data_IF_508222353377
#
_entry.id   IF_508222353377
#
_cell.length_a   1.000
_cell.length_b   1.000
_cell.length_c   1.000
_cell.angle_alpha   90.00
_cell.angle_beta   90.00
_cell.angle_gamma   90.00
#
_symmetry.space_group_name_H-M   'P 1'
#
loop_
_entity.id
_entity.type
_entity.pdbx_description
1 polymer ?
#
# COMPACT_ATOMS: atom_id res chain seq x y z
N UNK A 1 -11.48 -32.22 28.27
CA UNK A 1 -12.62 -31.00 28.32
C UNK A 1 -12.75 -30.91 26.41
N UNK A 2 -11.67 -31.82 25.46
CA UNK A 2 -11.26 -31.19 23.88
C UNK A 2 -12.06 -31.83 23.08
N UNK A 3 -12.31 -33.55 23.90
CA UNK A 3 -12.61 -34.42 23.15
C UNK A 3 -14.53 -34.40 23.27
N UNK A 4 -15.43 -32.78 23.07
CA UNK A 4 -16.45 -32.23 23.14
C UNK A 4 -16.40 -31.51 22.14
N UNK A 5 -16.01 -30.83 20.99
CA UNK A 5 -16.06 -29.88 20.86
C UNK A 5 -16.57 -30.24 19.08
N UNK A 6 -15.92 -31.46 18.36
CA UNK A 6 -16.23 -31.55 17.14
C UNK A 6 -17.22 -33.11 18.09
N UNK A 7 -18.21 -32.47 18.20
CA UNK A 7 -19.54 -33.47 18.48
C UNK A 7 -20.40 -33.50 16.98
N UNK A 8 -21.05 -34.72 16.95
CA UNK A 8 -22.23 -35.07 15.51
C UNK A 8 -22.90 -33.83 15.62
N UNK A 9 -22.57 -32.85 14.36
CA UNK A 9 -23.53 -32.09 13.99
C UNK A 9 -22.79 -30.19 14.85
N UNK A 10 -21.52 -30.59 14.99
CA UNK A 10 -20.96 -29.04 14.99
C UNK A 10 -21.10 -28.19 14.36
N UNK A 11 -20.92 -28.55 12.91
CA UNK A 11 -21.26 -27.51 11.72
C UNK A 11 -22.64 -26.74 11.46
N UNK A 12 -23.17 -27.00 12.57
CA UNK A 12 -24.46 -26.70 12.53
C UNK A 12 -25.03 -26.35 14.03
N UNK A 13 -24.34 -26.74 14.87
CA UNK A 13 -24.13 -25.81 16.51
C UNK A 13 -23.74 -24.18 16.66
N UNK A 14 -24.80 -23.42 16.93
CA UNK A 14 -24.57 -22.31 16.60
C UNK A 14 -23.18 -22.13 18.27
N UNK A 15 -21.87 -21.20 17.22
CA UNK A 15 -21.28 -20.88 17.91
C UNK A 15 -21.00 -20.36 19.23
N UNK A 16 -21.86 -19.62 20.01
CA UNK A 16 -22.38 -19.33 21.18
C UNK A 16 -22.20 -20.73 22.31
N UNK A 17 -22.60 -21.57 21.60
CA UNK A 17 -23.12 -22.63 22.76
C UNK A 17 -21.80 -23.38 23.16
N UNK A 18 -20.61 -23.08 22.55
CA UNK A 18 -19.17 -23.35 22.66
C UNK A 18 -18.37 -22.51 23.37
N UNK A 19 -18.29 -23.38 24.68
CA UNK A 19 -18.30 -22.88 26.35
C UNK A 19 -16.71 -21.67 26.08
N UNK A 20 -16.78 -20.71 26.22
CA UNK A 20 -15.44 -20.00 26.44
C UNK A 20 -15.11 -19.03 25.92
N UNK A 21 -14.68 -17.55 25.82
CA UNK A 21 -14.01 -16.55 24.97
C UNK A 21 -12.90 -16.68 24.33
N UNK A 22 -11.99 -18.12 24.78
CA UNK A 22 -10.67 -18.31 24.49
C UNK A 22 -10.86 -19.75 23.50
N UNK A 23 -11.36 -20.38 21.96
CA UNK A 23 -11.65 -21.54 21.48
C UNK A 23 -9.88 -21.92 21.64
N UNK A 24 -10.76 -23.14 22.15
CA UNK A 24 -9.19 -24.15 22.94
C UNK A 24 -8.11 -24.23 21.78
N UNK A 25 -6.73 -24.65 22.40
CA UNK A 25 -5.64 -24.96 21.31
C UNK A 25 -6.53 -26.56 20.72
N UNK A 26 -6.17 -26.72 19.55
CA UNK A 26 -6.33 -27.67 18.78
C UNK A 26 -4.68 -29.05 18.78
N UNK A 27 -5.27 -29.88 18.83
CA UNK A 27 -4.34 -30.73 18.76
C UNK A 27 -3.97 -31.17 17.23
N UNK A 28 -2.91 -31.55 16.62
CA UNK A 28 -2.89 -31.69 15.11
C UNK A 28 -3.83 -32.73 14.59
N UNK A 29 -4.01 -33.74 15.61
CA UNK A 29 -5.29 -34.81 15.57
C UNK A 29 -6.60 -34.19 15.66
N UNK A 30 -6.73 -32.99 16.46
CA UNK A 30 -8.22 -32.55 16.00
C UNK A 30 -8.15 -31.43 15.18
N UNK A 31 -7.48 -31.12 14.57
CA UNK A 31 -6.86 -30.28 13.56
C UNK A 31 -7.42 -30.97 11.76
N UNK A 32 -6.76 -32.04 12.19
CA UNK A 32 -7.15 -33.09 10.83
C UNK A 32 -7.99 -33.54 10.84
N UNK A 33 -8.79 -34.17 12.29
CA UNK A 33 -10.08 -34.29 12.21
C UNK A 33 -11.34 -33.11 11.98
N UNK A 34 -11.03 -32.07 12.09
CA UNK A 34 -12.02 -30.80 11.68
C UNK A 34 -11.95 -31.24 10.47
N UNK A 35 -10.59 -30.89 9.94
CA UNK A 35 -10.25 -30.91 8.17
C UNK A 35 -11.61 -31.82 7.66
N UNK A 36 -11.22 -33.34 8.15
CA UNK A 36 -11.75 -34.22 7.45
C UNK A 36 -13.41 -34.36 7.17
N UNK A 37 -13.91 -33.42 8.53
CA UNK A 37 -15.17 -33.78 9.07
C UNK A 37 -15.76 -32.36 7.73
N UNK A 38 -15.51 -31.59 7.92
CA UNK A 38 -15.59 -30.50 6.81
C UNK A 38 -15.82 -30.67 5.15
N UNK A 39 -14.65 -31.82 4.89
CA UNK A 39 -14.62 -32.08 3.52
C UNK A 39 -16.11 -33.67 3.24
N UNK A 40 -15.94 -34.24 4.77
CA UNK A 40 -17.14 -35.22 4.72
C UNK A 40 -18.18 -34.39 4.48
N UNK A 41 -18.51 -33.25 5.22
CA UNK A 41 -19.62 -32.90 5.09
C UNK A 41 -20.19 -32.07 3.60
N UNK A 42 -18.85 -31.34 3.24
CA UNK A 42 -19.01 -31.07 1.57
C UNK A 42 -19.18 -31.87 0.52
N UNK A 43 -18.60 -33.34 0.79
CA UNK A 43 -18.57 -34.25 -0.09
C UNK A 43 -20.28 -34.69 0.05
N UNK A 44 -20.96 -34.61 0.82
CA UNK A 44 -22.86 -34.99 0.83
C UNK A 44 -23.34 -34.83 -0.18
N UNK A 45 -24.06 -35.77 -0.90
CA UNK A 45 -24.47 -35.93 -2.55
C UNK A 45 -26.05 -34.80 -2.23
N UNK A 46 -26.76 -34.45 -1.37
CA UNK A 46 -27.99 -33.85 -0.54
C UNK A 46 -27.29 -32.56 -0.37
N UNK A 47 -26.06 -31.96 0.10
CA UNK A 47 -26.15 -30.64 0.58
C UNK A 47 -26.31 -29.49 0.08
N UNK A 48 -27.43 -28.75 -0.23
CA UNK A 48 -27.63 -27.75 -0.48
C UNK A 48 -26.89 -26.16 -0.29
N UNK A 49 -26.89 -25.09 -1.11
CA UNK A 49 -26.21 -24.15 -1.33
C UNK A 49 -26.70 -23.13 0.38
N UNK A 50 -28.24 -23.34 0.58
CA UNK A 50 -29.05 -23.08 1.62
C UNK A 50 -28.25 -23.56 2.69
N UNK A 51 -28.18 -25.13 3.22
CA UNK A 51 -27.78 -25.51 3.66
C UNK A 51 -26.17 -24.97 4.32
N UNK A 52 -25.35 -24.98 3.66
CA UNK A 52 -24.12 -24.50 3.42
C UNK A 52 -24.08 -23.04 3.78
N UNK A 53 -25.02 -22.24 3.42
CA UNK A 53 -24.96 -21.00 4.14
C UNK A 53 -25.23 -20.72 5.27
N UNK A 54 -26.48 -22.05 5.74
CA UNK A 54 -26.62 -21.45 7.59
C UNK A 54 -25.81 -22.09 8.24
N UNK A 55 -24.65 -22.99 7.82
CA UNK A 55 -23.70 -23.55 8.44
C UNK A 55 -22.21 -22.94 9.32
N UNK A 56 -22.03 -23.36 10.04
CA UNK A 56 -20.37 -22.81 10.71
C UNK A 56 -19.48 -23.03 9.68
N UNK A 57 -19.10 -23.84 8.57
CA UNK A 57 -18.20 -24.13 7.83
C UNK A 57 -17.32 -23.11 7.47
N UNK A 58 -18.28 -22.02 6.95
CA UNK A 58 -16.29 -20.76 7.44
C UNK A 58 -15.52 -20.39 8.53
N UNK A 59 -16.61 -20.94 9.80
CA UNK A 59 -16.12 -20.08 10.75
C UNK A 59 -14.63 -21.06 10.57
N UNK A 60 -15.38 -22.28 11.19
CA UNK A 60 -14.06 -23.51 11.24
C UNK A 60 -13.17 -23.21 10.34
N UNK A 61 -13.18 -23.08 8.62
CA UNK A 61 -12.36 -23.17 8.07
C UNK A 61 -11.22 -22.35 8.56
N UNK A 62 -11.96 -20.85 8.92
CA UNK A 62 -11.47 -19.63 9.40
C UNK A 62 -10.47 -20.06 10.75
N UNK A 63 -11.18 -20.68 11.63
CA UNK A 63 -10.52 -20.93 13.22
C UNK A 63 -9.33 -22.26 12.83
N UNK A 64 -9.72 -23.48 11.71
CA UNK A 64 -8.60 -23.68 11.44
C UNK A 64 -7.33 -23.26 10.61
N UNK A 65 -7.58 -22.12 9.83
CA UNK A 65 -6.81 -21.69 9.13
C UNK A 65 -5.57 -20.94 10.57
N UNK A 66 -6.25 -20.22 11.22
CA UNK A 66 -5.64 -19.36 12.23
C UNK A 66 -5.11 -20.60 13.39
N UNK A 67 -5.47 -21.68 13.49
CA UNK A 67 -4.88 -22.67 14.49
C UNK A 67 -3.91 -23.24 13.62
N UNK A 68 -3.72 -23.64 12.55
CA UNK A 68 -2.63 -24.28 11.72
C UNK A 68 -1.60 -23.52 11.41
N UNK A 69 -1.59 -22.06 11.08
CA UNK A 69 -0.97 -21.19 10.90
C UNK A 69 -0.15 -20.84 12.46
N UNK A 70 -0.69 -20.24 13.77
CA UNK A 70 -0.03 -20.46 15.03
C UNK A 70 0.93 -21.38 15.38
N UNK A 71 0.10 -23.04 14.88
CA UNK A 71 1.41 -24.00 14.89
C UNK A 71 2.30 -24.35 13.91
N UNK A 72 2.75 -23.52 12.54
CA UNK A 72 3.48 -23.99 11.80
C UNK A 72 2.85 -25.22 10.93
N UNK A 73 1.87 -25.61 11.29
CA UNK A 73 1.28 -26.39 10.22
C UNK A 73 1.35 -26.43 8.74
N UNK A 74 1.74 -26.43 7.95
CA UNK A 74 1.87 -25.79 6.39
C UNK A 74 1.09 -26.90 6.14
N UNK A 75 1.29 -27.98 6.02
CA UNK A 75 -0.10 -29.07 5.40
C UNK A 75 -1.55 -28.64 5.23
N UNK A 76 -2.08 -28.78 6.56
CA UNK A 76 -3.43 -28.59 7.34
C UNK A 76 -3.69 -26.78 6.92
N UNK A 77 -2.49 -25.78 7.18
CA UNK A 77 -3.22 -24.59 6.85
C UNK A 77 -3.18 -24.53 4.79
N UNK A 78 -2.76 -25.23 4.21
CA UNK A 78 -3.05 -25.36 2.84
C UNK A 78 -4.19 -26.06 2.36
N UNK A 79 -4.21 -27.34 3.18
CA UNK A 79 -5.80 -28.17 2.90
C UNK A 79 -6.95 -27.41 3.21
N UNK A 80 -6.79 -26.28 4.40
CA UNK A 80 -7.54 -25.71 4.54
C UNK A 80 -8.11 -24.65 3.26
N UNK A 81 -6.83 -23.68 2.96
CA UNK A 81 -7.02 -23.02 1.62
C UNK A 81 -7.44 -23.69 0.40
N UNK A 82 -7.40 -24.81 0.45
CA UNK A 82 -7.60 -25.87 -0.81
C UNK A 82 -9.34 -25.89 -0.61
N UNK A 83 -10.08 -26.45 0.60
CA UNK A 83 -11.38 -26.51 0.91
C UNK A 83 -11.56 -25.10 0.49
N UNK A 84 -11.33 -24.00 0.82
CA UNK A 84 -12.01 -22.82 0.70
C UNK A 84 -12.21 -22.21 -0.99
N UNK A 85 -10.77 -22.66 -1.84
CA UNK A 85 -10.56 -22.79 -2.65
C UNK A 85 -11.79 -23.15 -3.90
N UNK A 86 -12.20 -25.04 -3.34
CA UNK A 86 -12.90 -25.47 -3.90
C UNK A 86 -14.77 -25.06 -3.88
N UNK A 87 -14.40 -24.69 -2.44
CA UNK A 87 -16.25 -23.79 -2.41
C UNK A 87 -16.21 -22.57 -2.97
N UNK A 88 -15.35 -21.84 -3.21
CA UNK A 88 -15.23 -20.31 -3.90
C UNK A 88 -15.22 -20.52 -5.49
N UNK A 89 -14.65 -22.23 -6.28
CA UNK A 89 -15.15 -22.34 -7.62
C UNK A 89 -16.61 -23.12 -7.68
N UNK A 90 -16.84 -23.63 -6.83
CA UNK A 90 -18.60 -24.22 -6.84
C UNK A 90 -19.25 -23.10 -6.98
N UNK A 91 -19.54 -22.18 -5.61
CA UNK A 91 -19.94 -21.50 -5.39
C UNK A 91 -19.43 -19.74 -4.94
N UNK A 92 -19.10 -19.37 -6.03
CA UNK A 92 -18.68 -17.85 -5.47
C UNK A 92 -19.13 -17.03 -5.22
N UNK A 93 -20.34 -16.69 -5.12
CA UNK A 93 -21.41 -15.73 -4.41
C UNK A 93 -21.84 -16.31 -3.34
N UNK A 94 -21.96 -17.54 -2.84
CA UNK A 94 -22.06 -18.33 -1.50
C UNK A 94 -20.79 -17.87 -0.60
N UNK A 95 -19.68 -18.32 -1.14
CA UNK A 95 -18.15 -17.85 -1.10
C UNK A 95 -17.99 -16.81 0.09
N UNK A 96 -18.65 -15.57 -0.85
CA UNK A 96 -18.16 -14.01 -0.65
C UNK A 96 -18.89 -13.74 -0.26
N UNK A 97 -20.29 -14.05 0.32
CA UNK A 97 -21.38 -14.05 1.37
C UNK A 97 -21.48 -14.46 2.86
N UNK A 98 -20.93 -16.00 2.86
CA UNK A 98 -20.13 -16.43 3.76
C UNK A 98 -19.02 -15.62 4.38
N UNK A 99 -17.84 -15.43 3.81
CA UNK A 99 -16.76 -14.62 3.99
C UNK A 99 -16.99 -12.56 4.47
N UNK A 100 -18.34 -12.26 3.77
CA UNK A 100 -18.72 -10.85 4.38
C UNK A 100 -19.53 -10.91 5.67
N UNK A 101 -20.09 -11.95 6.20
CA UNK A 101 -20.84 -12.23 7.21
C UNK A 101 -19.67 -11.59 8.26
N UNK A 102 -20.73 -11.07 9.50
CA UNK A 102 -19.73 -10.38 10.54
C UNK A 102 -20.32 -11.85 11.43
N UNK A 103 -19.12 -12.19 12.25
CA UNK A 103 -19.06 -13.73 13.02
C UNK A 103 -19.87 -13.01 14.41
N UNK A 104 -20.42 -13.84 15.54
CA UNK A 104 -21.39 -12.77 16.11
C UNK A 104 -21.02 -13.45 17.16
N UNK A 105 -19.82 -14.81 17.82
CA UNK A 105 -19.62 -15.34 18.75
C UNK A 105 -18.26 -15.90 18.48
N UNK A 106 -17.56 -16.56 19.52
CA UNK A 106 -16.37 -17.17 19.43
C UNK A 106 -14.78 -16.14 19.45
N UNK A 107 -13.83 -16.62 19.07
CA UNK A 107 -12.55 -15.76 19.11
C UNK A 107 -12.48 -14.83 17.97
N UNK A 108 -13.40 -14.85 17.15
CA UNK A 108 -13.38 -13.40 15.63
C UNK A 108 -14.78 -12.87 15.94
N UNK A 109 -15.04 -12.70 16.76
CA UNK A 109 -16.51 -11.83 17.13
C UNK A 109 -16.54 -10.57 16.59
N UNK A 110 -17.65 -10.29 16.02
CA UNK A 110 -17.38 -8.55 15.31
C UNK A 110 -16.59 -8.68 14.37
N UNK A 111 -15.41 -9.59 13.88
CA UNK A 111 -15.17 -9.19 12.45
C UNK A 111 -15.54 -10.12 11.08
N UNK A 112 -15.37 -10.45 10.15
CA UNK A 112 -15.98 -10.68 8.59
C UNK A 112 -14.71 -12.05 8.97
N UNK A 113 -15.49 -13.51 8.08
CA UNK A 113 -14.22 -13.94 7.79
C UNK A 113 -12.83 -13.35 6.44
N UNK A 114 -13.23 -12.73 5.67
CA UNK A 114 -12.48 -11.42 4.72
C UNK A 114 -11.29 -10.51 5.81
N UNK A 115 -11.76 -10.27 6.83
CA UNK A 115 -10.81 -9.37 7.50
C UNK A 115 -9.84 -10.56 8.52
N UNK A 116 -10.62 -11.75 8.74
CA UNK A 116 -9.58 -13.08 9.62
C UNK A 116 -8.28 -13.43 8.81
N UNK A 117 -8.65 -13.75 7.41
CA UNK A 117 -7.74 -14.32 6.17
C UNK A 117 -7.03 -13.36 5.41
N UNK A 118 -7.27 -12.34 5.92
CA UNK A 118 -6.29 -11.21 5.65
C UNK A 118 -5.42 -10.58 6.53
N UNK A 119 -5.87 -10.84 7.87
CA UNK A 119 -4.76 -11.07 9.04
C UNK A 119 -3.72 -12.22 8.91
N UNK A 120 -4.51 -13.48 8.69
CA UNK A 120 -3.95 -14.99 7.99
C UNK A 120 -2.24 -14.39 7.22
N UNK A 121 -2.91 -13.77 6.35
CA UNK A 121 -1.99 -13.34 5.22
C UNK A 121 -1.37 -12.76 5.46
N UNK A 122 -1.51 -11.56 5.81
CA UNK A 122 0.11 -10.76 6.90
C UNK A 122 0.66 -11.41 8.26
N UNK A 123 0.36 -12.52 8.45
CA UNK A 123 0.89 -13.01 9.43
C UNK A 123 1.86 -14.05 8.49
N UNK A 124 1.19 -14.50 7.22
CA UNK A 124 1.78 -15.56 6.60
C UNK A 124 3.65 -14.66 6.00
N UNK A 125 3.12 -13.49 5.97
CA UNK A 125 4.97 -12.46 5.51
C UNK A 125 6.15 -12.57 6.38
N UNK A 126 5.46 -13.44 7.42
CA UNK A 126 6.90 -13.26 8.60
C UNK A 126 7.58 -14.50 8.35
N UNK A 127 7.02 -15.09 7.89
CA UNK A 127 7.80 -16.85 7.84
C UNK A 127 7.31 -17.54 6.23
N UNK A 128 8.66 -17.84 5.92
CA UNK A 128 8.19 -18.57 4.18
C UNK A 128 7.84 -19.94 4.22
N UNK A 129 7.96 -20.62 5.55
CA UNK A 129 7.18 -21.73 5.24
C UNK A 129 5.58 -21.48 5.13
N UNK A 130 5.42 -20.80 4.99
CA UNK A 130 3.33 -20.06 4.53
C UNK A 130 3.61 -19.33 3.40
N UNK A 131 4.65 -19.76 2.33
CA UNK A 131 4.70 -19.03 1.18
C UNK A 131 3.31 -19.51 0.55
N UNK A 132 3.37 -21.22 0.06
CA UNK A 132 2.23 -21.78 -0.23
C UNK A 132 1.17 -21.51 0.04
N UNK A 133 0.74 -21.46 1.29
CA UNK A 133 -0.44 -20.86 1.94
C UNK A 133 -1.47 -19.23 1.55
N UNK A 134 -0.22 -18.45 1.31
CA UNK A 134 -0.29 -17.32 1.22
C UNK A 134 -0.15 -17.49 -0.59
N UNK A 135 0.08 -18.12 -1.49
CA UNK A 135 -0.06 -17.96 -2.86
C UNK A 135 -1.86 -18.69 -2.59
N UNK A 136 -1.78 -19.64 -2.28
CA UNK A 136 -3.22 -20.37 -2.22
C UNK A 136 -4.58 -19.34 -1.83
N UNK A 137 -4.13 -18.60 -0.34
CA UNK A 137 -5.05 -17.44 -0.62
C UNK A 137 -4.97 -16.13 -1.08
N UNK A 138 -4.22 -16.06 -2.30
CA UNK A 138 -4.16 -15.16 -3.16
C UNK A 138 -4.86 -15.42 -4.06
N UNK A 139 -4.76 -16.75 -4.79
CA UNK A 139 -5.79 -17.27 -5.43
C UNK A 139 -7.24 -17.66 -5.63
N UNK A 140 -7.68 -17.66 -4.01
CA UNK A 140 -8.72 -17.72 -3.82
C UNK A 140 -9.64 -16.24 -3.83
N UNK A 141 -8.49 -15.51 -3.60
CA UNK A 141 -9.33 -13.89 -3.51
C UNK A 141 -9.24 -13.07 -5.21
N UNK A 142 -8.04 -13.76 -5.89
CA UNK A 142 -8.11 -13.16 -7.12
C UNK A 142 -9.31 -14.08 -8.21
N UNK A 143 -9.61 -15.08 -7.73
CA UNK A 143 -11.08 -16.19 -8.50
C UNK A 143 -12.19 -15.13 -8.06
N UNK A 144 -12.21 -15.08 -6.00
CA UNK A 144 -13.37 -14.64 -6.14
C UNK A 144 -13.54 -12.68 -6.16
N UNK A 145 -12.65 -12.46 -6.77
CA UNK A 145 -12.65 -10.71 -7.32
C UNK A 145 -13.24 -10.90 -8.87
N UNK A 146 -13.03 -12.01 -9.65
CA UNK A 146 -13.34 -12.11 -11.24
C UNK A 146 -14.59 -12.74 -11.31
N UNK A 147 -15.14 -13.00 -9.95
CA UNK A 147 -16.68 -13.57 -10.15
C UNK A 147 -18.10 -12.12 -9.86
N UNK A 148 -16.94 -11.69 -8.29
CA UNK A 148 -18.35 -10.36 -7.71
C UNK A 148 -17.56 -9.36 -7.34
N UNK A 149 -16.33 -9.02 -8.13
CA UNK A 149 -15.51 -8.08 -7.65
C UNK A 149 -16.22 -6.35 -6.79
N UNK A 150 -17.13 -5.87 -7.46
CA UNK A 150 -17.87 -5.01 -5.97
C UNK A 150 -18.19 -5.61 -5.07
N UNK A 151 -19.18 -6.51 -5.09
CA UNK A 151 -19.52 -7.43 -3.50
C UNK A 151 -17.84 -7.04 -2.83
N UNK A 152 -17.02 -8.18 -3.19
CA UNK A 152 -16.00 -8.46 -2.29
C UNK A 152 -15.38 -6.98 -1.66
N UNK A 153 -15.42 -6.45 -2.77
CA UNK A 153 -14.40 -5.08 -2.69
C UNK A 153 -15.29 -4.40 -1.34
N UNK A 154 -16.69 -4.41 -1.95
CA UNK A 154 -17.48 -3.49 -0.40
C UNK A 154 -17.73 -3.76 1.37
N UNK A 155 -16.75 -5.21 0.81
CA UNK A 155 -16.88 -6.07 2.01
C UNK A 155 -15.28 -5.83 2.77
N UNK A 156 -14.34 -5.97 1.82
CA UNK A 156 -12.64 -5.10 1.84
C UNK A 156 -12.62 -3.98 2.93
N UNK A 157 -13.44 -3.03 2.98
CA UNK A 157 -13.53 -2.16 3.90
C UNK A 157 -14.73 -1.61 4.36
N UNK A 158 -15.16 -2.70 4.67
CA UNK A 158 -15.86 -2.79 6.12
C UNK A 158 -15.64 -2.76 7.33
N UNK A 159 -15.70 -1.32 8.16
CA UNK A 159 -14.70 -1.40 9.53
C UNK A 159 -15.33 -2.54 10.75
N UNK A 160 -14.42 -3.11 11.21
CA UNK A 160 -14.11 -3.52 12.89
C UNK A 160 -14.88 -2.50 13.48
N UNK A 161 -15.89 -3.08 14.11
CA UNK A 161 -16.99 -2.04 15.36
C UNK A 161 -16.40 -1.97 16.91
N UNK A 162 -15.29 -2.78 16.96
CA UNK A 162 -14.82 -3.14 18.39
C UNK A 162 -13.94 -4.03 18.50
N UNK A 163 -13.14 -3.91 20.10
CA UNK A 163 -11.52 -4.20 19.82
C UNK A 163 -10.51 -3.56 19.84
N UNK A 164 -9.43 -4.37 19.94
CA UNK A 164 -8.28 -3.96 20.05
C UNK A 164 -8.25 -3.12 18.57
N UNK A 165 -8.38 -4.10 17.35
CA UNK A 165 -8.76 -3.77 15.89
C UNK A 165 -9.94 -2.67 15.61
N UNK A 166 -10.75 -2.10 16.02
CA UNK A 166 -11.47 -1.30 16.07
C UNK A 166 -11.21 -0.41 15.14
N UNK A 167 -12.06 -0.10 13.91
CA UNK A 167 -12.14 0.95 13.00
C UNK A 167 -10.81 0.57 11.75
N UNK A 168 -10.20 -0.64 12.08
CA UNK A 168 -9.53 -0.49 11.03
C UNK A 168 -10.39 -1.75 10.13
N UNK A 169 -10.37 -2.68 8.95
CA UNK A 169 -10.82 -3.42 7.61
C UNK A 169 -9.76 -4.45 7.15
N UNK A 170 -10.05 -5.11 6.47
CA UNK A 170 -9.63 -6.37 5.91
C UNK A 170 -8.29 -5.38 5.08
N UNK A 171 -9.17 -4.48 4.06
CA UNK A 171 -7.81 -4.16 3.21
C UNK A 171 -6.63 -3.54 4.17
N UNK A 172 -7.05 -2.95 5.19
CA UNK A 172 -5.76 -2.12 6.11
C UNK A 172 -4.87 -3.51 6.26
N UNK A 173 -5.36 -4.91 6.65
CA UNK A 173 -4.49 -6.14 6.82
C UNK A 173 -3.77 -6.13 5.08
N UNK A 174 -4.35 -6.46 4.22
CA UNK A 174 -3.55 -6.28 2.80
C UNK A 174 -2.52 -5.42 2.55
N UNK A 175 -2.84 -3.93 3.09
CA UNK A 175 -1.78 -3.32 2.52
C UNK A 175 -0.41 -3.73 4.03
N UNK A 176 -0.88 -4.03 5.05
CA UNK A 176 -0.12 -3.81 5.93
C UNK A 176 0.80 -5.13 5.82
N UNK A 177 0.08 -6.11 5.07
CA UNK A 177 1.25 -7.45 4.52
C UNK A 177 1.74 -6.86 3.09
N UNK A 178 1.89 -6.28 2.42
CA UNK A 178 2.53 -5.63 1.39
C UNK A 178 3.21 -4.92 2.01
N UNK A 179 3.58 -4.66 2.91
CA UNK A 179 4.48 -3.53 4.18
C UNK A 179 5.21 -4.02 4.59
N UNK A 180 5.11 -5.61 4.99
CA UNK A 180 5.80 -6.23 5.69
C UNK A 180 6.38 -7.24 4.58
N UNK A 181 5.97 -7.41 3.67
CA UNK A 181 6.68 -8.33 2.78
C UNK A 181 7.80 -7.65 2.30
N UNK A 182 7.42 -6.33 2.02
CA UNK A 182 8.24 -5.47 1.18
C UNK A 182 9.66 -4.86 1.81
N UNK A 183 9.63 -4.96 3.03
CA UNK A 183 10.60 -4.86 4.14
C UNK A 183 12.06 -6.07 4.08
N UNK A 184 12.04 -7.27 3.50
CA UNK A 184 12.88 -7.90 3.26
C UNK A 184 13.18 -7.99 1.95
N UNK A 185 14.82 -8.35 1.49
CA UNK A 185 14.50 -8.56 0.35
C UNK A 185 14.78 -10.01 -0.17
N UNK A 186 14.56 -11.13 0.17
CA UNK A 186 14.26 -12.34 -0.22
C UNK A 186 12.54 -12.82 -0.36
N UNK A 187 11.51 -11.25 -0.72
CA UNK A 187 10.31 -11.68 -0.50
C UNK A 187 10.11 -10.92 -1.16
N UNK A 188 10.83 -10.48 -2.39
CA UNK A 188 10.40 -9.95 -3.52
C UNK A 188 9.17 -10.28 -4.43
N UNK A 189 8.82 -11.72 -4.34
CA UNK A 189 8.06 -12.76 -5.12
C UNK A 189 6.74 -12.48 -4.30
N UNK A 190 6.90 -12.59 -3.43
CA UNK A 190 5.37 -12.46 -2.55
C UNK A 190 5.21 -11.00 -2.48
N UNK A 191 6.06 -9.76 -2.38
CA UNK A 191 5.42 -8.33 -2.66
C UNK A 191 4.86 -8.59 -4.23
N UNK A 192 5.53 -8.42 -4.87
CA UNK A 192 4.72 -8.99 -5.72
C UNK A 192 3.05 -9.81 -6.53
N UNK A 193 3.08 -10.86 -5.90
CA UNK A 193 2.10 -11.34 -5.69
C UNK A 193 0.81 -10.40 -4.68
N UNK A 194 1.25 -10.01 -3.52
CA UNK A 194 0.22 -9.36 -3.11
C UNK A 194 -0.17 -7.85 -3.36
N UNK A 195 0.99 -6.98 -3.80
CA UNK A 195 0.89 -6.21 -4.58
C UNK A 195 -0.10 -6.19 -5.85
N UNK A 196 0.37 -7.25 -6.94
CA UNK A 196 -0.97 -7.20 -7.56
C UNK A 196 -2.51 -7.66 -7.01
N UNK A 197 -2.59 -8.59 -6.09
CA UNK A 197 -3.86 -8.96 -5.48
C UNK A 197 -4.82 -7.39 -5.17
N UNK A 198 -4.00 -6.09 -4.28
CA UNK A 198 -4.19 -5.21 -4.36
C UNK A 198 -4.59 -4.67 -5.46
N UNK A 199 -4.00 -4.53 -6.41
CA UNK A 199 -4.47 -3.59 -7.92
C UNK A 199 -5.19 -4.07 -8.78
N UNK A 200 -5.53 -5.54 -8.39
CA UNK A 200 -6.81 -5.87 -8.46
C UNK A 200 -7.79 -5.91 -8.09
N UNK A 201 -8.32 -5.69 -6.59
CA UNK A 201 -8.92 -4.99 -5.71
C UNK A 201 -9.18 -3.76 -6.22
N UNK A 202 -8.45 -2.37 -6.31
CA UNK A 202 -8.06 -1.44 -7.13
C UNK A 202 -8.83 -1.03 -8.48
N UNK A 203 -8.86 -2.04 -8.67
CA UNK A 203 -9.18 -1.77 -10.47
C UNK A 203 -10.60 -2.22 -10.63
N UNK A 204 -11.10 -3.02 -9.66
CA UNK A 204 -12.38 -3.76 -9.96
C UNK A 204 -13.40 -2.76 -9.11
N UNK A 205 -13.11 -1.75 -8.37
CA UNK A 205 -13.70 -1.02 -7.14
C UNK A 205 -12.65 0.31 -7.02
N UNK A 206 -12.43 1.56 -8.09
CA UNK A 206 -11.70 2.38 -8.22
C UNK A 206 -12.37 3.72 -7.02
N UNK A 207 -13.91 3.34 -7.01
CA UNK A 207 -14.26 4.97 -6.53
C UNK A 207 -14.86 4.31 -4.81
N UNK A 208 -14.67 2.81 -4.51
CA UNK A 208 -15.15 2.64 -2.99
C UNK A 208 -13.48 2.39 -2.34
N UNK A 209 -12.93 1.72 -2.81
CA UNK A 209 -11.38 1.22 -2.75
C UNK A 209 -10.65 2.24 -2.73
N UNK A 210 -10.35 3.09 -3.59
CA UNK A 210 -9.62 4.17 -3.68
C UNK A 210 -10.02 4.96 -2.70
N UNK A 211 -11.19 5.94 -2.65
CA UNK A 211 -11.75 6.51 -1.42
C UNK A 211 -10.93 6.30 -0.29
N UNK A 212 -11.45 4.68 0.26
CA UNK A 212 -11.38 3.99 1.65
C UNK A 212 -9.40 4.34 1.64
N UNK A 213 -8.18 4.13 0.47
CA UNK A 213 -7.76 4.79 0.56
C UNK A 213 -6.49 5.75 1.49
N UNK A 214 -7.30 6.31 0.62
CA UNK A 214 -7.11 8.16 1.68
C UNK A 214 -7.77 8.28 2.79
N UNK A 215 -8.48 7.58 2.77
CA UNK A 215 -8.50 7.52 4.74
C UNK A 215 -8.00 7.41 5.77
N UNK A 216 -8.12 7.90 7.01
CA UNK A 216 -7.83 7.56 8.40
C UNK A 216 -8.82 6.75 8.98
N UNK A 217 -8.08 5.95 9.49
CA UNK A 217 -8.46 4.94 10.66
C UNK A 217 -8.93 5.90 12.21
N UNK A 218 -10.19 5.86 12.09
CA UNK A 218 -11.04 6.76 13.14
C UNK A 218 -11.26 6.56 14.13
N UNK A 219 -10.98 5.36 14.65
CA UNK A 219 -10.90 4.51 16.04
C UNK A 219 -10.32 3.84 16.49
N UNK A 220 -9.88 3.64 17.68
CA UNK A 220 -9.33 1.95 18.46
C UNK A 220 -7.42 2.71 18.01
N UNK A 221 -6.35 1.13 18.05
CA UNK A 221 -5.43 1.32 18.15
C UNK A 221 -4.35 2.16 17.37
N UNK A 222 -5.29 2.19 15.98
CA UNK A 222 -4.70 2.30 15.24
C UNK A 222 -5.63 3.88 14.66
N UNK A 223 -5.85 4.59 15.15
CA UNK A 223 -6.50 6.03 15.10
C UNK A 223 -5.55 7.25 14.75
N UNK A 224 -5.91 7.69 13.40
CA UNK A 224 -5.02 8.63 12.88
C UNK A 224 -4.21 8.44 12.02
N UNK A 225 -4.26 6.82 11.82
CA UNK A 225 -3.24 6.45 10.65
C UNK A 225 -3.84 6.11 9.26
N UNK A 226 -3.07 6.64 8.38
CA UNK A 226 -3.75 6.80 7.00
C UNK A 226 -3.02 5.47 5.85
N UNK A 227 -3.81 5.27 5.05
CA UNK A 227 -3.31 4.03 4.31
C UNK A 227 -1.92 4.42 3.32
N UNK A 228 -2.12 5.64 2.99
CA UNK A 228 -0.89 6.18 2.18
C UNK A 228 0.29 6.11 3.40
N UNK A 229 0.36 6.32 4.53
CA UNK A 229 1.48 5.94 5.71
C UNK A 229 2.34 4.74 5.41
N UNK A 230 1.70 3.71 4.64
CA UNK A 230 2.29 2.29 4.38
C UNK A 230 2.58 2.14 2.70
N UNK A 231 1.54 2.32 2.17
CA UNK A 231 2.22 2.72 0.57
C UNK A 231 3.03 3.53 0.31
N UNK A 232 3.34 4.57 0.90
CA UNK A 232 4.42 5.49 0.20
C UNK A 232 5.83 4.81 0.62
N UNK A 233 5.63 4.57 2.24
CA UNK A 233 7.47 4.10 2.77
C UNK A 233 7.72 2.52 1.65
N UNK A 234 6.33 1.77 0.87
CA UNK A 234 6.35 0.37 0.76
C UNK A 234 6.92 1.05 -0.89
N UNK A 235 6.18 1.95 -1.75
CA UNK A 235 7.40 2.21 -2.68
C UNK A 235 8.76 2.77 -2.93
N UNK A 236 8.80 3.79 -1.70
CA UNK A 236 10.26 3.85 -1.19
C UNK A 236 10.74 2.88 -1.24
N UNK A 237 10.47 2.11 -0.27
CA UNK A 237 11.68 0.58 -0.18
C UNK A 237 11.76 -0.14 -2.18
N UNK A 238 10.70 -0.73 -2.53
CA UNK A 238 10.77 -1.34 -3.64
C UNK A 238 11.66 -0.76 -4.80
N UNK A 239 11.73 0.65 -4.58
CA UNK A 239 12.35 1.58 -5.68
C UNK A 239 14.20 1.32 -5.84
N UNK A 240 14.19 0.67 -4.74
CA UNK A 240 15.94 0.35 -4.32
C UNK A 240 16.18 -0.95 -5.53
N UNK A 241 14.81 -1.71 -5.87
CA UNK A 241 15.54 -3.33 -6.59
C UNK A 241 13.96 -3.50 -6.69
N UNK A 242 12.77 -3.40 -6.88
CA UNK A 242 11.97 -4.27 -7.19
C UNK A 242 11.03 -3.00 -7.90
N UNK A 243 11.16 -3.19 -9.53
CA UNK A 243 10.55 -2.50 -10.36
C UNK A 243 9.11 -3.01 -10.40
N UNK A 244 8.91 -3.85 -10.38
CA UNK A 244 7.63 -4.38 -10.70
C UNK A 244 6.73 -4.04 -10.07
N UNK A 245 6.61 -4.23 -8.50
CA UNK A 245 6.02 -3.63 -7.47
C UNK A 245 5.85 -1.89 -7.42
N UNK A 246 7.16 -1.47 -7.85
CA UNK A 246 6.90 -0.13 -7.81
C UNK A 246 5.79 -0.04 -9.56
N UNK A 247 5.67 0.03 -10.58
CA UNK A 247 5.20 -0.19 -11.62
C UNK A 247 3.56 0.00 -11.32
N UNK A 248 3.55 -1.28 -10.32
CA UNK A 248 1.99 -1.92 -9.86
C UNK A 248 1.49 -0.49 -8.69
N UNK A 249 2.33 -0.26 -7.65
CA UNK A 249 2.06 0.76 -7.15
C UNK A 249 1.43 2.16 -7.76
N UNK A 250 2.83 2.82 -8.39
CA UNK A 250 2.01 4.25 -9.55
C UNK A 250 0.95 3.66 -9.80
N UNK A 251 0.79 2.33 -10.43
CA UNK A 251 -0.66 2.15 -11.40
C UNK A 251 -2.11 2.47 -10.24
N UNK A 252 -1.40 1.87 -8.89
CA UNK A 252 -2.87 2.16 -8.27
C UNK A 252 -3.09 3.90 -7.52
N UNK A 253 -2.01 4.32 -7.57
CA UNK A 253 -2.01 5.96 -7.30
C UNK A 253 -2.49 6.42 -8.60
N UNK A 254 -1.88 6.13 -9.35
CA UNK A 254 -2.73 7.00 -10.54
C UNK A 254 -4.00 6.75 -10.76
N UNK A 255 -4.67 5.42 -10.47
CA UNK A 255 -5.85 4.88 -10.45
C UNK A 255 -6.85 6.01 -9.50
N UNK A 256 -6.26 6.39 -8.32
CA UNK A 256 -6.67 7.24 -7.20
C UNK A 256 -6.63 8.16 -7.59
N UNK A 257 -6.06 8.92 -7.90
CA UNK A 257 -5.37 10.09 -8.66
C UNK A 257 -6.35 10.41 -9.91
N UNK A 258 -7.08 9.51 -10.52
CA UNK A 258 -7.88 10.26 -11.47
C UNK A 258 -9.32 9.93 -11.20
N UNK A 259 -9.68 9.33 -9.99
CA UNK A 259 -10.99 9.07 -9.14
C UNK A 259 -10.86 9.95 -8.07
N UNK A 260 -10.17 10.31 -7.16
CA UNK A 260 -10.18 11.28 -5.93
C UNK A 260 -9.08 12.00 -5.89
N UNK A 261 -8.76 12.79 -7.03
CA UNK A 261 -7.51 13.48 -6.70
C UNK A 261 -7.25 14.68 -5.98
N UNK A 262 -8.28 15.34 -5.23
CA UNK A 262 -8.10 15.71 -4.17
C UNK A 262 -8.41 15.18 -2.40
N UNK A 263 -8.80 14.07 -2.43
CA UNK A 263 -8.79 13.40 -1.23
C UNK A 263 -7.41 12.44 -1.41
N UNK A 264 -6.93 12.55 -2.14
CA UNK A 264 -5.59 11.51 -2.34
C UNK A 264 -4.35 12.64 -2.37
N UNK A 265 -4.66 14.11 -2.68
CA UNK A 265 -3.68 14.78 -2.50
C UNK A 265 -3.75 15.41 -1.10
N UNK A 266 -4.53 15.50 -0.44
CA UNK A 266 -5.01 15.89 0.82
C UNK A 266 -4.45 14.41 1.85
N UNK A 267 -4.49 13.50 1.82
CA UNK A 267 -3.44 12.24 2.75
C UNK A 267 -1.75 12.44 2.23
N UNK A 268 -1.66 13.03 0.94
CA UNK A 268 0.16 12.84 0.41
C UNK A 268 0.45 14.42 0.74
N UNK A 269 -0.16 14.89 0.93
CA UNK A 269 0.78 16.37 1.65
C UNK A 269 -0.18 16.88 3.26
N UNK A 270 -0.45 15.95 3.85
CA UNK A 270 -0.31 16.22 5.15
C UNK A 270 0.64 15.48 6.31
N UNK A 271 0.99 16.91 7.13
CA UNK A 271 1.96 16.84 7.72
C UNK A 271 2.03 15.70 8.48
N UNK A 272 3.55 15.36 8.82
CA UNK A 272 3.32 13.66 9.83
C UNK A 272 3.65 14.95 10.98
N UNK A 273 3.23 14.66 12.41
CA UNK A 273 3.25 14.99 13.29
C UNK A 273 4.73 14.94 14.62
N UNK A 274 4.94 13.89 14.11
CA UNK A 274 5.26 12.87 15.49
C UNK A 274 6.60 12.02 14.79
N UNK A 275 8.01 10.84 14.63
CA UNK A 275 8.36 10.17 14.60
C UNK A 275 9.66 10.80 14.20
N UNK A 276 10.29 9.60 13.16
CA UNK A 276 10.93 9.93 12.12
C UNK A 276 11.20 10.85 10.79
N UNK A 277 9.65 10.73 10.47
CA UNK A 277 9.45 11.58 9.75
C UNK A 277 8.64 12.86 10.00
N UNK A 278 8.51 13.24 11.36
CA UNK A 278 7.84 14.30 11.42
C UNK A 278 8.51 15.85 10.74
N UNK A 279 7.27 16.53 10.66
CA UNK A 279 7.76 17.58 9.81
C UNK A 279 7.93 17.27 8.04
N UNK A 280 7.60 16.01 8.01
CA UNK A 280 7.39 15.62 6.17
C UNK A 280 5.91 15.39 6.28
N UNK A 281 6.01 15.24 4.85
CA UNK A 281 4.12 14.28 4.09
C UNK A 281 4.69 13.33 3.42
N UNK A 282 4.09 12.44 2.80
CA UNK A 282 4.28 11.53 2.78
C UNK A 282 4.43 11.81 1.01
N UNK A 283 4.27 12.43 0.30
CA UNK A 283 4.72 13.03 -1.12
C UNK A 283 6.23 13.07 -0.86
N UNK A 284 6.91 14.45 0.04
CA UNK A 284 8.52 14.15 0.90
C UNK A 284 9.13 12.43 0.37
N UNK A 285 8.16 12.05 0.44
CA UNK A 285 9.02 10.70 0.49
C UNK A 285 9.17 9.58 -0.40
N UNK A 286 8.17 9.84 -1.64
CA UNK A 286 7.93 9.48 -3.31
C UNK A 286 9.59 10.45 -3.61
N UNK A 287 9.77 11.64 -3.19
CA UNK A 287 10.51 12.65 -3.93
C UNK A 287 11.92 11.96 -3.18
N UNK A 288 12.02 11.63 -2.41
CA UNK A 288 13.17 10.70 -1.76
C UNK A 288 13.55 9.24 -2.37
N UNK A 289 12.40 8.64 -2.88
CA UNK A 289 12.51 7.33 -3.60
C UNK A 289 12.98 8.31 -5.13
N UNK A 290 12.53 8.89 -5.55
CA UNK A 290 13.35 9.16 -6.91
C UNK A 290 15.13 10.04 -6.83
N UNK A 291 15.33 10.32 -5.77
CA UNK A 291 16.30 10.67 -5.26
C UNK A 291 17.03 9.42 -5.08
N UNK A 292 16.65 8.25 -4.25
CA UNK A 292 17.63 7.30 -4.16
C UNK A 292 17.29 6.59 -5.88
N UNK A 293 16.49 6.47 -6.68
CA UNK A 293 16.62 5.81 -7.50
C UNK A 293 17.23 6.61 -8.53
N UNK A 294 17.81 7.63 -8.63
CA UNK A 294 18.67 8.14 -8.96
C UNK A 294 20.27 8.15 -8.93
N UNK A 295 20.78 7.34 -8.08
CA UNK A 295 22.03 6.96 -7.39
C UNK A 295 22.22 5.66 -7.79
N UNK A 296 21.08 4.98 -8.27
CA UNK A 296 21.66 3.53 -8.96
C UNK A 296 21.50 3.47 -10.06
N UNK A 297 22.41 2.90 -10.98
CA UNK A 297 23.31 2.34 -11.93
C UNK A 297 22.40 1.69 -13.00
N UNK A 298 21.97 2.35 -14.12
CA UNK A 298 21.42 1.84 -14.99
C UNK A 298 19.88 1.43 -14.55
N UNK A 299 19.30 2.45 -13.43
CA UNK A 299 17.80 2.47 -12.96
C UNK A 299 17.41 3.30 -13.60
N UNK A 300 17.64 3.73 -14.87
CA UNK A 300 16.71 4.67 -15.84
C UNK A 300 14.74 4.40 -15.95
N UNK A 301 14.37 2.94 -15.99
CA UNK A 301 12.86 2.92 -16.02
C UNK A 301 12.56 3.37 -14.52
N UNK A 302 13.09 2.54 -13.11
CA UNK A 302 12.25 3.36 -11.96
C UNK A 302 12.34 4.75 -11.88
N UNK A 303 13.81 5.49 -12.38
CA UNK A 303 13.69 7.16 -12.43
C UNK A 303 12.67 7.34 -13.08
N UNK A 304 12.27 7.19 -14.51
CA UNK A 304 10.95 7.55 -15.31
C UNK A 304 9.18 7.51 -14.64
N UNK A 305 9.71 6.07 -14.48
CA UNK A 305 8.24 5.89 -13.04
C UNK A 305 7.54 6.70 -12.16
N UNK A 306 8.88 7.37 -11.40
CA UNK A 306 8.95 8.08 -10.27
C UNK A 306 8.20 9.46 -10.78
N UNK A 307 9.11 10.02 -11.75
CA UNK A 307 9.04 11.19 -12.77
C UNK A 307 7.34 11.34 -13.47
N UNK A 308 6.96 10.14 -13.52
CA UNK A 308 5.85 10.06 -14.26
C UNK A 308 4.71 10.35 -13.53
N UNK A 309 4.91 9.57 -12.44
CA UNK A 309 4.13 9.94 -11.13
C UNK A 309 3.84 10.91 -10.39
N UNK A 310 4.46 11.73 -10.45
CA UNK A 310 4.68 13.20 -10.16
C UNK A 310 4.39 13.92 -10.87
N UNK A 311 4.29 14.33 -12.14
CA UNK A 311 4.03 14.58 -13.39
C UNK A 311 2.40 14.50 -13.27
N UNK A 312 1.79 13.40 -13.02
CA UNK A 312 0.06 13.23 -13.42
C UNK A 312 -0.12 13.43 -11.71
N UNK A 313 0.13 13.48 -10.61
CA UNK A 313 -0.58 14.47 -9.67
C UNK A 313 0.20 16.04 -9.54
N UNK A 314 0.72 16.54 -10.39
CA UNK A 314 0.71 17.65 -10.75
C UNK A 314 0.02 18.60 -11.76
N UNK A 315 -0.27 17.32 -12.52
CA UNK A 315 -1.17 17.67 -14.11
C UNK A 315 -2.79 17.92 -12.61
N UNK A 316 -2.80 16.75 -12.43
CA UNK A 316 -4.42 17.00 -11.98
C UNK A 316 -4.32 17.97 -10.52
N UNK A 317 -3.91 18.32 -9.66
CA UNK A 317 -4.03 19.13 -8.67
C UNK A 317 -2.56 20.11 -8.38
N UNK A 318 -2.12 20.93 -9.69
CA UNK A 318 -0.76 21.48 -9.83
C UNK A 318 -0.85 22.43 -8.73
N UNK A 319 -1.71 23.05 -8.22
CA UNK A 319 -1.52 24.08 -6.79
C UNK A 319 -0.89 23.36 -5.42
N UNK A 320 -1.98 21.99 -5.23
CA UNK A 320 -2.00 21.64 -4.37
C UNK A 320 -0.14 20.77 -4.16
N UNK A 321 -0.02 20.54 -5.62
CA UNK A 321 1.76 19.63 -5.38
C UNK A 321 2.63 20.82 -5.75
N UNK A 322 2.27 22.27 -5.98
CA UNK A 322 2.92 22.86 -6.50
C UNK A 322 3.44 23.59 -4.91
N UNK A 323 2.70 24.18 -3.98
CA UNK A 323 2.73 24.39 -2.68
C UNK A 323 3.24 23.21 -1.83
N UNK A 324 2.97 22.20 -2.17
CA UNK A 324 3.61 21.09 -1.44
C UNK A 324 5.47 20.93 -1.71
N UNK A 325 5.81 21.30 -3.11
CA UNK A 325 7.32 21.40 -3.85
C UNK A 325 7.85 22.54 -3.11
N UNK A 326 7.09 23.54 -2.90
CA UNK A 326 7.97 24.93 -2.62
C UNK A 326 7.84 25.08 -0.97
N UNK A 327 6.94 24.43 -0.19
CA UNK A 327 7.07 24.70 1.57
C UNK A 327 8.36 23.88 1.88
N UNK A 328 8.77 24.87 2.85
CA UNK A 328 9.99 24.22 3.53
C UNK A 328 9.41 23.46 4.61
N UNK A 329 10.44 22.23 4.83
CA UNK A 329 10.31 21.24 6.35
C UNK A 329 10.25 22.22 7.03
N UNK A 330 9.78 22.46 7.88
CA UNK A 330 10.40 23.67 9.49
C UNK A 330 10.57 22.95 10.58
N UNK A 331 10.30 21.05 10.63
CA UNK A 331 10.39 20.32 11.90
C UNK A 331 11.25 19.01 11.56
N UNK A 332 11.72 18.15 12.39
CA UNK A 332 12.22 16.93 12.09
C UNK A 332 13.97 17.48 11.44
N UNK A 333 14.06 16.52 11.65
CA UNK A 333 15.91 15.83 10.90
C UNK A 333 16.12 16.57 9.52
N UNK A 334 14.90 16.56 8.44
CA UNK A 334 14.42 17.41 7.25
C UNK A 334 14.60 19.41 7.42
N UNK A 335 14.80 19.40 8.71
CA UNK A 335 14.03 20.89 8.51
C UNK A 335 14.86 21.69 7.63
N UNK A 336 14.09 22.61 6.80
CA UNK A 336 14.88 23.82 5.51
C UNK A 336 14.63 22.57 4.66
N UNK A 337 14.84 21.88 4.14
CA UNK A 337 14.46 20.43 2.64
C UNK A 337 13.35 21.44 2.46
N UNK A 338 13.18 21.06 1.43
CA UNK A 338 11.60 21.19 0.09
C UNK A 338 11.67 20.57 -1.27
N UNK A 339 10.58 20.61 -1.38
CA UNK A 339 10.45 19.60 -2.77
C UNK A 339 11.34 19.59 -3.86
N UNK A 340 11.47 20.95 -4.10
CA UNK A 340 11.85 21.40 -5.28
C UNK A 340 13.61 21.51 -5.45
N UNK A 341 13.97 20.90 -3.94
CA UNK A 341 15.89 20.64 -3.83
C UNK A 341 15.26 19.14 -3.97
N UNK A 342 14.71 18.24 -3.68
CA UNK A 342 14.49 17.27 -4.19
C UNK A 342 14.88 16.86 -5.13
N UNK A 343 13.80 17.32 -6.66
CA UNK A 343 13.99 17.44 -7.43
C UNK A 343 15.37 17.80 -8.30
N UNK A 344 15.88 18.90 -8.21
CA UNK A 344 16.80 19.35 -8.33
C UNK A 344 18.95 18.49 -8.09
N UNK A 345 18.13 17.69 -6.76
CA UNK A 345 19.47 16.69 -6.65
C UNK A 345 19.09 15.70 -7.17
N UNK A 346 18.08 15.07 -7.75
CA UNK A 346 17.81 14.23 -8.68
C UNK A 346 18.17 14.28 -10.05
N UNK A 347 17.50 15.59 -10.35
CA UNK A 347 18.63 15.82 -11.45
C UNK A 347 19.78 15.46 -12.10
N UNK A 348 20.32 16.45 -11.23
CA UNK A 348 22.05 16.48 -11.23
C UNK A 348 22.48 15.26 -11.11
N UNK A 349 22.39 14.06 -10.65
CA UNK A 349 21.99 12.97 -10.12
C UNK A 349 22.71 12.22 -11.55
N UNK A 350 21.12 12.34 -12.05
CA UNK A 350 20.58 11.59 -13.47
C UNK A 350 21.35 12.16 -14.39
N UNK A 351 22.02 13.25 -14.38
CA UNK A 351 22.72 14.10 -15.81
C UNK A 351 24.18 13.44 -15.10
N UNK A 352 24.87 13.20 -14.38
CA UNK A 352 25.88 12.76 -13.61
C UNK A 352 26.12 11.03 -14.01
N UNK A 353 24.91 10.10 -14.16
CA UNK A 353 25.35 9.13 -14.40
C UNK A 353 24.01 8.62 -15.69
N UNK A 354 24.25 10.09 -16.76
CA UNK A 354 23.81 9.50 -17.99
C UNK A 354 22.32 9.06 -18.25
N UNK A 355 21.77 9.58 -17.26
CA UNK A 355 20.01 8.79 -17.15
C UNK A 355 19.00 9.67 -17.93
N UNK A 356 17.97 9.29 -19.18
CA UNK A 356 17.54 10.47 -19.71
C UNK A 356 16.43 11.14 -18.56
N UNK A 357 16.78 12.51 -18.63
CA UNK A 357 16.59 13.63 -17.78
C UNK A 357 15.46 14.32 -18.03
N UNK A 358 15.10 14.00 -19.54
CA UNK A 358 13.72 14.83 -20.46
C UNK A 358 12.80 15.04 -19.31
N UNK A 359 12.04 13.98 -19.12
CA UNK A 359 10.96 13.87 -18.14
C UNK A 359 10.90 14.80 -17.25
N UNK A 360 11.94 14.79 -16.46
CA UNK A 360 11.93 15.40 -15.00
C UNK A 360 12.07 17.04 -15.17
N UNK A 361 13.10 17.49 -16.08
CA UNK A 361 13.26 18.92 -16.78
C UNK A 361 12.00 18.77 -17.32
N UNK A 362 10.97 18.27 -17.95
CA UNK A 362 9.94 18.98 -18.38
C UNK A 362 8.80 19.34 -16.97
N UNK A 363 8.95 18.16 -16.35
CA UNK A 363 8.15 18.43 -14.66
C UNK A 363 8.81 19.90 -14.13
N UNK A 364 10.02 20.57 -13.47
CA UNK A 364 10.78 21.28 -13.45
C UNK A 364 10.31 22.66 -14.14
N UNK A 365 9.94 22.65 -15.62
CA UNK A 365 9.71 23.41 -16.22
C UNK A 365 8.42 24.05 -16.05
N UNK A 366 7.42 22.63 -16.33
CA UNK A 366 5.80 23.29 -15.85
C UNK A 366 5.50 23.73 -14.06
N UNK A 367 6.44 23.12 -13.31
CA UNK A 367 6.51 23.79 -11.49
C UNK A 367 6.39 25.41 -11.76
N UNK A 368 7.85 25.88 -12.47
CA UNK A 368 8.16 26.90 -12.51
C UNK A 368 7.09 27.89 -13.45
N UNK A 369 6.02 27.12 -14.35
CA UNK A 369 5.51 28.34 -15.53
C UNK A 369 4.38 28.21 -14.27
N UNK A 370 3.86 27.34 -13.69
CA UNK A 370 2.97 27.41 -12.85
C UNK A 370 2.44 28.62 -12.07
N UNK A 371 3.77 29.19 -11.16
CA UNK A 371 4.33 29.84 -10.56
C UNK A 371 3.63 29.89 -9.04
N UNK A 372 3.61 28.55 -8.41
CA UNK A 372 3.19 28.11 -7.29
C UNK A 372 3.83 29.73 -6.34
N UNK A 373 3.15 29.65 -4.55
CA UNK A 373 3.68 30.55 -4.32
C UNK A 373 5.20 30.40 -3.91
N UNK A 374 5.59 30.91 -3.19
CA UNK A 374 7.43 31.04 -2.62
C UNK A 374 8.33 29.98 -3.64
N UNK A 375 7.68 29.60 -4.80
CA UNK A 375 9.54 29.44 -5.53
C UNK A 375 10.06 30.15 -5.79
N UNK A 376 10.21 31.48 -5.69
CA UNK A 376 11.67 31.90 -5.45
C UNK A 376 12.63 31.40 -4.20
N UNK A 377 11.41 31.89 -3.16
CA UNK A 377 12.09 31.05 -1.87
C UNK A 377 12.70 29.67 -1.66
N UNK A 378 12.07 29.30 -2.42
CA UNK A 378 12.09 27.58 -2.83
C UNK A 378 13.73 27.32 -3.34
N UNK A 379 13.92 27.99 -4.37
CA UNK A 379 14.87 27.59 -5.60
C UNK A 379 16.30 28.31 -4.78
N UNK A 380 15.85 29.45 -3.85
CA UNK A 380 17.26 30.24 -3.44
C UNK A 380 17.65 30.31 -1.42
N UNK A 381 16.48 28.91 -1.20
CA UNK A 381 16.67 28.45 0.27
C UNK A 381 17.91 27.92 0.46
N UNK A 382 18.83 27.70 1.72
CA UNK A 382 19.89 27.05 1.96
C UNK A 382 19.07 25.70 2.89
N UNK A 383 19.12 24.88 2.69
CA UNK A 383 18.73 23.60 4.33
C UNK A 383 19.59 23.67 5.15
N UNK A 384 18.53 23.71 6.64
CA UNK A 384 19.16 23.46 7.55
C UNK A 384 19.58 21.98 8.00
N UNK A 385 19.83 21.20 6.72
CA UNK A 385 19.88 19.82 7.20
C UNK A 385 21.58 19.49 7.43
N UNK A 386 21.07 18.09 8.58
CA UNK A 386 22.79 17.27 8.91
C UNK A 386 22.96 16.61 7.33
N UNK A 387 22.05 16.87 6.19
CA UNK A 387 22.59 16.32 4.73
C UNK A 387 23.54 17.05 4.39
N UNK A 388 24.51 16.69 4.05
CA UNK A 388 25.99 17.43 3.30
C UNK A 388 25.09 17.46 1.82
N UNK A 389 24.18 16.90 1.05
CA UNK A 389 23.98 16.88 -0.18
C UNK A 389 22.78 17.94 -0.63
N UNK A 390 22.25 18.59 0.65
CA UNK A 390 20.90 19.95 0.46
C UNK A 390 21.52 21.22 1.09
N UNK A 391 22.77 20.66 1.18
CA UNK A 391 23.72 22.30 1.57
C UNK A 391 23.76 23.52 0.61
N UNK A 392 23.60 23.50 -0.33
CA UNK A 392 23.72 24.16 -1.64
C UNK A 392 22.12 24.03 -2.14
N UNK A 393 21.61 25.45 -2.51
CA UNK A 393 20.58 26.11 -2.87
C UNK A 393 19.99 25.77 -4.29
N UNK A 394 18.90 24.66 -4.57
CA UNK A 394 18.33 24.84 -5.74
C UNK A 394 18.88 25.08 -7.06
N UNK A 395 19.02 26.56 -6.82
CA UNK A 395 19.82 27.78 -7.80
C UNK A 395 21.03 27.40 -7.93
N UNK A 396 22.25 27.62 -6.95
CA UNK A 396 23.41 27.12 -7.60
C UNK A 396 23.36 26.10 -7.68
N UNK A 397 22.83 25.25 -7.55
CA UNK A 397 23.21 23.76 -7.71
C UNK A 397 22.91 23.31 -9.27
N UNK A 398 22.00 24.20 -9.87
CA UNK A 398 21.88 24.10 -11.18
C UNK A 398 23.02 24.91 -12.13
N UNK A 399 23.33 26.46 -11.62
CA UNK A 399 24.35 26.95 -12.27
C UNK A 399 25.67 26.26 -11.66
N UNK A 400 26.02 25.32 -10.85
CA UNK A 400 27.35 24.94 -10.40
C UNK A 400 27.01 23.93 -11.98
N UNK A 401 26.48 23.16 -12.17
CA UNK A 401 26.07 21.55 -12.45
C UNK A 401 26.19 22.43 -14.37
N UNK A 402 25.58 23.67 -14.84
CA UNK A 402 25.76 24.08 -15.94
C UNK A 402 27.17 24.60 -16.48
N UNK A 403 27.85 25.06 -15.06
CA UNK A 403 29.31 25.27 -15.40
C UNK A 403 30.50 24.56 -14.64
N UNK A 404 29.88 23.27 -15.18
CA UNK A 404 30.42 21.97 -15.12
C UNK A 404 31.27 21.77 -16.66
N UNK A 405 32.74 21.69 -16.65
CA UNK A 405 33.38 21.33 -17.97
C UNK A 405 32.98 19.63 -18.85
N UNK A 406 32.12 18.62 -17.74
CA UNK A 406 31.84 17.33 -18.22
C UNK A 406 30.57 17.32 -18.63
N UNK A 407 29.61 18.63 -18.39
CA UNK A 407 28.13 18.74 -18.72
C UNK A 407 28.27 18.86 -20.08
N UNK A 408 27.57 17.78 -20.85
CA UNK A 408 27.09 17.70 -22.27
C UNK A 408 26.67 18.77 -22.83
N UNK A 409 26.72 19.06 -24.46
CA UNK A 409 25.90 20.27 -24.23
C UNK A 409 23.93 19.99 -24.53
N UNK A 410 23.74 18.84 -24.29
CA UNK A 410 22.37 18.24 -24.63
C UNK A 410 22.21 19.13 -23.11
N UNK A 411 22.41 18.48 -21.50
CA UNK A 411 22.51 18.97 -20.46
C UNK A 411 22.32 20.24 -20.04
N UNK A 412 23.14 21.04 -20.69
CA UNK A 412 23.87 22.36 -20.59
C UNK A 412 22.27 23.23 -21.43
N UNK A 413 21.85 22.73 -22.50
CA UNK A 413 20.63 23.40 -23.18
C UNK A 413 19.27 23.24 -22.42
N UNK A 414 19.43 22.07 -21.38
CA UNK A 414 18.30 21.74 -20.62
C UNK A 414 18.70 22.36 -18.91
N UNK A 415 19.26 22.67 -18.83
CA UNK A 415 19.51 23.68 -17.35
C UNK A 415 19.49 24.85 -17.58
N UNK A 416 20.28 25.40 -19.15
CA UNK A 416 20.03 26.92 -19.20
C UNK A 416 18.32 27.01 -19.52
N UNK A 417 17.25 26.16 -20.27
CA UNK A 417 16.22 26.04 -20.02
C UNK A 417 15.28 26.31 -18.93
N UNK A 418 16.06 25.14 -17.82
CA UNK A 418 15.17 25.43 -16.60
C UNK A 418 15.43 27.12 -15.49
N UNK A 419 16.77 27.52 -15.67
CA UNK A 419 17.56 28.62 -15.09
C UNK A 419 16.34 29.82 -15.76
N UNK A 420 16.79 29.64 -17.30
CA UNK A 420 16.04 31.01 -18.09
C UNK A 420 14.70 31.34 -17.71
N UNK A 421 13.78 30.31 -17.56
CA UNK A 421 12.73 30.33 -17.01
C UNK A 421 12.63 30.45 -15.91
N UNK A 422 13.24 30.27 -14.71
CA UNK A 422 13.13 30.79 -13.73
C UNK A 422 13.30 32.10 -12.97
N UNK A 423 13.86 32.77 -14.10
CA UNK A 423 14.98 34.09 -14.20
C UNK A 423 13.61 34.88 -14.82
N UNK A 424 13.12 34.77 -15.85
CA UNK A 424 12.28 35.28 -16.33
C UNK A 424 10.88 35.37 -15.63
N UNK A 425 10.25 34.23 -14.72
CA UNK A 425 9.13 34.34 -13.72
C UNK A 425 9.01 35.28 -13.01
N UNK A 426 10.23 35.35 -12.04
CA UNK A 426 10.74 35.79 -10.69
C UNK A 426 10.89 37.13 -11.10
N UNK A 427 11.47 37.75 -12.31
CA UNK A 427 11.92 39.11 -12.46
C UNK A 427 10.29 39.96 -12.90
N UNK A 428 9.24 39.09 -13.33
CA UNK A 428 8.12 39.82 -13.53
C UNK A 428 7.40 40.18 -12.34
N UNK A 429 7.52 39.49 -11.14
CA UNK A 429 7.03 39.57 -10.11
C UNK A 429 7.71 41.07 -9.09
N UNK A 430 8.97 41.53 -9.58
CA UNK A 430 9.64 42.91 -8.75
C UNK A 430 8.94 44.20 -9.99
N UNK A 431 8.57 43.84 -10.49
CA UNK A 431 7.55 45.59 -11.15
C UNK A 431 6.43 45.35 -10.59
N UNK A 432 5.46 45.43 -9.89
CA UNK A 432 3.91 44.98 -9.06
C UNK A 432 4.42 45.24 -7.45
N UNK A 433 5.10 45.32 -6.91
CA UNK A 433 4.90 45.93 -5.65
C UNK A 433 5.56 47.24 -5.39
#
# INVERSE_FOLDING_TARGET
MIEKMIQENFLNTPIKEYKGDVAPALSESELSELINQIKSYLDQDSLSESELEQSNTLYWLTYGLSHAMKNKNLSSSYEIASILYQISKQYPHLAIKMLGKTIDAGEFKGQTGVFVWMDRLYSATFNSIFSPTLIAINSIFSHLLEQEGHTLSSIMVKPIESGFTSGTNALFNLIYALKNASEYDCNQSITNLIVELLAKFITHSPNELGFALTQEVTKGAFSGTGFMDFIIPTLARCSQDNIDAVSTLCKILLIINEKHPQPLMDSLTKITQNGYHQGTHAFHIILTALVSASYIENNTKMFNLLVDLIHDFFKKSPETVSSALTQPINTGVRKGENGIMHLVHALSIAMDRNIDTRAITNLLLNVIEHKGNDLEEAFNSNAASKSTFYLDTPLSKLESKLNNQQTTAIQKTELESIVKKFMEVTSHHGKYL
#
